data_IF_726025065875
#
_entry.id   IF_726025065875
#
_cell.length_a   1.000
_cell.length_b   1.000
_cell.length_c   1.000
_cell.angle_alpha   90.00
_cell.angle_beta   90.00
_cell.angle_gamma   90.00
#
_symmetry.space_group_name_H-M   'P 1'
#
loop_
_entity.id
_entity.type
_entity.pdbx_description
1 polymer ?
#
# COMPACT_ATOMS: atom_id res chain seq x y z
N UNK A 1 28.14 2.87 20.25
CA UNK A 1 26.93 3.56 19.73
C UNK A 1 25.98 4.16 20.85
N UNK A 2 25.61 5.36 20.69
CA UNK A 2 24.69 5.81 22.39
C UNK A 2 23.53 5.80 21.77
N UNK A 3 22.59 4.81 21.57
CA UNK A 3 21.34 3.87 21.02
C UNK A 3 20.14 4.93 22.07
N UNK A 4 20.22 5.25 23.70
CA UNK A 4 19.80 6.15 24.28
C UNK A 4 19.21 7.42 24.00
N UNK A 5 19.65 7.85 23.15
CA UNK A 5 19.86 9.82 23.07
C UNK A 5 18.52 10.00 21.87
N UNK A 6 18.87 9.10 20.91
CA UNK A 6 17.88 9.53 19.57
C UNK A 6 16.21 8.80 19.80
N UNK A 7 16.51 8.38 21.01
CA UNK A 7 15.05 7.31 21.22
C UNK A 7 13.73 7.58 20.75
N UNK A 8 13.47 9.29 21.00
CA UNK A 8 12.07 9.97 21.27
C UNK A 8 12.22 9.81 19.48
N UNK A 9 13.27 10.72 18.87
CA UNK A 9 13.33 11.32 17.60
C UNK A 9 13.51 10.01 16.66
N UNK A 10 13.55 8.90 16.87
CA UNK A 10 13.51 7.53 15.94
C UNK A 10 11.84 7.36 16.10
N UNK A 11 11.38 7.41 17.32
CA UNK A 11 9.82 7.13 17.59
C UNK A 11 8.73 7.89 16.77
N UNK A 12 9.32 9.69 16.79
CA UNK A 12 8.70 10.05 16.14
C UNK A 12 8.88 10.38 14.53
N UNK A 13 10.19 9.97 13.91
CA UNK A 13 10.36 9.77 12.95
C UNK A 13 9.43 8.63 11.79
N UNK A 14 9.58 7.37 12.90
CA UNK A 14 8.43 6.59 12.45
C UNK A 14 7.45 6.55 12.54
N UNK A 15 7.07 7.65 13.63
CA UNK A 15 5.32 7.71 13.54
C UNK A 15 5.07 8.78 12.14
N UNK A 16 5.66 9.78 11.86
CA UNK A 16 5.60 10.90 10.45
C UNK A 16 5.27 9.71 9.62
N UNK A 17 6.87 8.95 9.56
CA UNK A 17 6.51 7.84 8.34
C UNK A 17 5.70 7.33 7.99
N UNK A 18 4.86 6.38 8.92
CA UNK A 18 3.82 5.32 9.02
C UNK A 18 2.31 6.61 8.72
N UNK A 19 1.95 8.01 9.42
CA UNK A 19 1.47 8.45 9.20
C UNK A 19 1.21 9.19 7.57
N UNK A 20 2.60 9.52 7.07
CA UNK A 20 2.75 9.78 6.00
C UNK A 20 2.33 8.53 4.55
N UNK A 21 2.38 7.29 5.00
CA UNK A 21 2.38 6.58 4.03
C UNK A 21 0.60 5.66 4.29
N UNK A 22 0.13 6.13 5.22
CA UNK A 22 -1.34 6.04 5.73
C UNK A 22 -2.02 7.26 4.75
N UNK A 23 -1.72 8.49 4.83
CA UNK A 23 -2.28 9.65 4.18
C UNK A 23 -1.91 9.32 2.63
N UNK A 24 -0.94 9.03 2.11
CA UNK A 24 -0.66 8.05 0.75
C UNK A 24 -1.44 7.11 0.61
N UNK A 25 -1.70 6.07 1.15
CA UNK A 25 -2.20 4.92 0.56
C UNK A 25 -4.00 5.54 0.62
N UNK A 26 -4.51 6.45 1.38
CA UNK A 26 -5.98 6.51 1.53
C UNK A 26 -6.48 7.74 0.33
N UNK A 27 -5.48 8.93 0.36
CA UNK A 27 -6.15 9.83 -0.76
C UNK A 27 -4.96 9.99 -1.95
N UNK A 28 -4.15 8.86 -2.38
CA UNK A 28 -3.18 8.92 -3.31
C UNK A 28 -3.12 7.47 -3.82
N UNK A 29 -4.46 6.50 -3.63
CA UNK A 29 -4.11 5.06 -4.36
C UNK A 29 -6.10 5.44 -4.24
N UNK A 30 -6.61 5.37 -5.33
CA UNK A 30 -7.93 5.16 -5.26
C UNK A 30 -8.64 3.91 -4.63
N UNK A 31 -9.58 3.93 -4.90
CA UNK A 31 -10.66 3.03 -3.74
C UNK A 31 -10.60 1.37 -4.91
N UNK A 32 -10.08 0.88 -4.82
CA UNK A 32 -10.42 -0.30 -5.91
C UNK A 32 -11.08 -1.49 -5.53
N UNK A 33 -12.19 -2.09 -6.38
CA UNK A 33 -13.31 -2.95 -6.12
C UNK A 33 -12.75 -3.79 -6.78
N UNK A 34 -11.76 -4.19 -7.13
CA UNK A 34 -10.99 -5.58 -7.72
C UNK A 34 -9.79 -5.87 -7.21
N UNK A 35 -9.19 -6.76 -7.28
CA UNK A 35 -7.77 -7.22 -6.81
C UNK A 35 -6.95 -7.33 -8.07
N UNK A 36 -5.59 -7.19 -7.97
CA UNK A 36 -4.46 -7.25 -8.80
C UNK A 36 -3.55 -7.65 -8.55
N UNK A 37 -2.39 -8.94 -8.37
CA UNK A 37 -0.70 -9.01 -8.12
C UNK A 37 -0.08 -8.91 -9.19
N UNK A 38 1.15 -8.69 -8.43
CA UNK A 38 2.51 -8.67 -9.20
C UNK A 38 2.91 -10.00 -9.51
N UNK A 39 3.07 -10.40 -10.32
CA UNK A 39 3.83 -11.87 -10.83
C UNK A 39 5.47 -11.48 -10.61
N UNK A 40 6.23 -12.87 -10.74
CA UNK A 40 7.75 -12.72 -10.38
C UNK A 40 8.30 -11.93 -11.52
N UNK A 41 7.63 -12.05 -12.75
CA UNK A 41 8.06 -10.93 -14.04
C UNK A 41 7.70 -9.50 -14.01
N UNK A 42 7.30 -8.69 -12.72
CA UNK A 42 7.11 -7.45 -13.28
C UNK A 42 5.52 -7.68 -13.61
N UNK A 43 5.14 -8.39 -13.88
CA UNK A 43 3.60 -8.43 -14.74
C UNK A 43 2.68 -8.12 -13.63
N UNK A 44 1.69 -7.01 -13.78
CA UNK A 44 0.56 -7.14 -12.85
C UNK A 44 -0.88 -7.25 -14.05
N UNK A 45 -1.37 -8.47 -13.16
CA UNK A 45 -2.07 -9.51 -13.20
C UNK A 45 -4.02 -9.36 -12.27
N UNK A 46 -4.71 -8.91 -13.21
CA UNK A 46 -6.23 -9.15 -12.38
C UNK A 46 -6.23 -10.37 -12.12
N UNK A 47 -6.62 -10.62 -10.58
CA UNK A 47 -7.30 -11.91 -9.54
C UNK A 47 -7.88 -12.48 -9.82
N UNK A 48 -9.31 -10.80 -9.70
CA UNK A 48 -10.68 -11.17 -8.77
C UNK A 48 -11.29 -9.35 -9.52
N UNK A 49 -12.62 -9.69 -9.84
CA UNK A 49 -13.35 -8.71 -10.16
C UNK A 49 -14.53 -9.41 -9.80
N UNK A 50 -15.37 -8.47 -8.80
CA UNK A 50 -16.59 -8.72 -8.20
C UNK A 50 -17.20 -8.75 -9.22
N UNK A 51 -18.66 -9.04 -8.71
CA UNK A 51 -19.64 -8.75 -9.73
C UNK A 51 -20.19 -7.66 -9.63
N UNK A 52 -20.27 -6.83 -8.51
CA UNK A 52 -20.79 -5.45 -8.30
C UNK A 52 -20.00 -4.50 -8.60
N UNK A 53 -18.40 -4.94 -8.76
CA UNK A 53 -17.32 -3.73 -8.87
C UNK A 53 -17.51 -2.91 -10.24
N UNK A 54 -17.05 -1.88 -10.11
CA UNK A 54 -17.23 -0.69 -11.49
C UNK A 54 -16.66 -1.32 -12.32
N UNK A 55 -15.29 -2.01 -12.33
CA UNK A 55 -14.54 -3.13 -12.99
C UNK A 55 -14.79 -4.00 -14.26
N UNK A 56 -16.26 -4.44 -13.03
CA UNK A 56 -17.13 -5.49 -13.95
C UNK A 56 -17.69 -5.33 -15.16
N UNK A 57 -17.30 -6.57 -15.97
CA UNK A 57 -17.54 -6.60 -18.14
C UNK A 57 -16.30 -5.71 -18.62
N UNK A 58 -15.40 -4.72 -17.90
CA UNK A 58 -14.44 -4.29 -18.52
C UNK A 58 -13.05 -5.03 -18.32
N UNK A 59 -13.13 -5.33 -17.28
CA UNK A 59 -11.79 -6.49 -16.37
C UNK A 59 -11.93 -7.67 -16.35
N UNK A 60 -10.96 -8.65 -16.55
CA UNK A 60 -11.73 -10.29 -16.41
C UNK A 60 -10.12 -10.17 -15.39
N UNK A 61 -10.23 -11.18 -14.40
CA UNK A 61 -9.18 -12.85 -14.21
C UNK A 61 -8.31 -12.72 -15.28
N UNK A 62 -7.02 -12.79 -15.14
CA UNK A 62 -5.99 -13.33 -15.68
C UNK A 62 -5.77 -11.94 -16.70
N UNK A 63 -6.41 -10.57 -16.73
CA UNK A 63 -5.67 -9.58 -17.73
C UNK A 63 -4.71 -9.15 -17.53
N UNK A 64 -3.68 -9.24 -17.99
CA UNK A 64 -2.47 -8.70 -18.03
C UNK A 64 -2.51 -6.94 -18.12
N UNK A 65 -2.65 -6.13 -16.87
CA UNK A 65 -2.23 -4.97 -17.40
C UNK A 65 -0.80 -3.81 -17.44
N UNK A 66 -0.77 -3.75 -18.67
CA UNK A 66 0.55 -2.88 -19.53
C UNK A 66 0.70 -1.53 -19.05
N UNK A 67 -0.70 -0.69 -19.53
CA UNK A 67 -0.20 0.61 -19.10
C UNK A 67 -2.05 1.19 -17.98
N UNK A 68 -1.73 2.05 -17.55
CA UNK A 68 -2.63 2.91 -16.49
C UNK A 68 -2.67 4.27 -17.42
N UNK A 69 -3.68 4.97 -17.52
CA UNK A 69 -3.43 6.32 -18.07
C UNK A 69 -2.45 6.36 -19.38
N UNK A 70 -1.90 7.57 -19.58
CA UNK A 70 -0.39 7.29 -19.94
C UNK A 70 1.13 7.12 -19.60
N UNK A 71 0.65 6.07 -18.36
CA UNK A 71 1.74 5.53 -17.86
C UNK A 71 1.99 4.05 -18.18
N UNK A 72 3.46 3.32 -18.64
CA UNK A 72 3.39 2.08 -18.51
C UNK A 72 4.07 1.61 -17.30
N UNK A 73 3.18 0.07 -16.52
CA UNK A 73 3.09 -0.23 -15.21
C UNK A 73 4.13 -0.53 -14.82
N UNK A 74 5.03 -0.36 -13.91
CA UNK A 74 6.74 -0.63 -13.04
C UNK A 74 6.67 -0.91 -11.76
N UNK A 75 6.86 -1.65 -11.09
CA UNK A 75 6.53 -2.28 -10.24
C UNK A 75 6.97 -1.63 -8.73
N UNK A 76 8.00 -0.52 -9.15
CA UNK A 76 8.54 0.62 -8.39
C UNK A 76 8.15 1.59 -8.88
N UNK A 77 7.27 2.30 -9.44
CA UNK A 77 6.41 3.22 -9.89
C UNK A 77 5.12 3.17 -9.00
N UNK A 78 4.15 4.41 -8.75
CA UNK A 78 2.98 4.58 -8.30
C UNK A 78 2.67 4.07 -9.86
N UNK A 79 1.52 3.26 -9.36
CA UNK A 79 0.79 2.70 -10.68
C UNK A 79 -0.38 3.80 -11.21
N UNK A 80 -0.68 4.84 -10.24
CA UNK A 80 -2.04 5.63 -10.69
C UNK A 80 -1.37 6.66 -10.66
N UNK A 81 -1.52 7.78 -11.83
CA UNK A 81 -0.49 8.64 -12.35
C UNK A 81 -1.78 9.85 -11.61
N UNK A 82 -1.05 10.80 -10.89
CA UNK A 82 -1.59 11.97 -10.06
C UNK A 82 -1.63 13.46 -11.21
N UNK A 83 -3.01 14.15 -11.34
CA UNK A 83 -3.73 13.92 -9.82
C UNK A 83 -4.85 12.64 -10.12
N UNK A 84 -5.46 12.28 -8.90
CA UNK A 84 -6.28 11.33 -9.24
C UNK A 84 -7.52 11.43 -9.83
N UNK A 85 -7.93 10.09 -10.69
CA UNK A 85 -9.09 10.83 -11.59
C UNK A 85 -10.32 10.04 -11.03
N UNK A 86 -11.09 9.88 -11.04
CA UNK A 86 -12.54 8.82 -10.96
C UNK A 86 -12.60 7.44 -12.23
N UNK A 87 -11.93 7.61 -13.08
CA UNK A 87 -11.31 7.23 -14.25
C UNK A 87 -10.70 7.11 -15.25
N UNK A 88 -9.65 5.97 -15.58
CA UNK A 88 -8.56 5.80 -16.53
C UNK A 88 -8.51 4.90 -17.80
N UNK A 89 -8.30 5.52 -18.57
CA UNK A 89 -7.73 4.23 -19.81
C UNK A 89 -6.53 3.09 -19.13
N UNK A 90 -7.09 1.92 -19.61
CA UNK A 90 -6.36 0.91 -19.30
C UNK A 90 -5.95 0.35 -20.43
N UNK A 91 -4.78 0.19 -20.70
CA UNK A 91 -4.19 -1.19 -21.47
C UNK A 91 -3.75 -2.39 -21.23
N UNK A 92 -4.22 -3.40 -21.78
CA UNK A 92 -4.47 -4.84 -21.19
C UNK A 92 -3.90 -5.80 -22.15
N UNK A 93 -3.58 -6.64 -21.73
CA UNK A 93 -3.04 -7.83 -22.89
C UNK A 93 -4.47 -9.17 -22.52
N UNK A 94 -5.07 -9.08 -22.98
CA UNK A 94 -6.20 -10.35 -22.93
C UNK A 94 -6.38 -11.25 -24.19
N UNK A 95 -6.15 -12.55 -23.86
CA UNK A 95 -6.14 -13.72 -25.41
C UNK A 95 -4.88 -13.42 -26.10
N UNK A 96 -3.74 -12.63 -25.43
CA UNK A 96 -2.46 -12.05 -26.52
C UNK A 96 -2.84 -10.97 -27.29
N UNK A 97 -3.89 -10.60 -27.32
CA UNK A 97 -4.67 -9.20 -27.89
C UNK A 97 -4.35 -7.82 -27.05
N UNK A 98 -4.16 -6.98 -27.37
CA UNK A 98 -3.71 -5.47 -26.54
C UNK A 98 -5.13 -5.14 -26.78
N UNK A 99 -6.31 -4.67 -25.40
CA UNK A 99 -7.43 -4.51 -25.09
C UNK A 99 -7.62 -3.23 -24.27
N UNK A 100 -8.04 -1.99 -25.20
CA UNK A 100 -7.96 -0.84 -24.52
C UNK A 100 -9.70 -0.64 -23.90
N UNK A 101 -9.75 -0.65 -22.69
CA UNK A 101 -10.73 0.13 -21.98
C UNK A 101 -10.76 1.26 -20.93
N UNK A 102 -11.65 1.47 -20.40
CA UNK A 102 -12.30 2.98 -19.10
C UNK A 102 -12.37 2.26 -17.69
N UNK A 103 -11.71 1.95 -17.09
CA UNK A 103 -11.89 1.53 -15.65
C UNK A 103 -12.44 2.97 -14.95
N UNK A 104 -13.35 2.82 -14.57
CA UNK A 104 -14.35 3.78 -13.35
C UNK A 104 -13.83 3.31 -11.41
N UNK A 105 -13.47 4.26 -10.93
CA UNK A 105 -13.12 4.15 -9.59
C UNK A 105 -14.47 4.50 -8.05
N UNK A 106 -14.74 4.10 -7.51
CA UNK A 106 -15.76 4.64 -6.56
C UNK A 106 -15.11 6.08 -6.09
N UNK A 107 -15.88 6.67 -5.25
CA UNK A 107 -15.64 8.08 -5.08
C UNK A 107 -15.58 7.87 -3.64
N UNK A 108 -15.72 6.61 -2.79
CA UNK A 108 -15.86 6.66 -1.88
C UNK A 108 -14.97 5.29 -1.24
N UNK A 109 -14.20 4.70 -0.30
CA UNK A 109 -13.45 3.59 0.25
C UNK A 109 -14.60 2.62 0.34
N UNK A 110 -14.31 1.25 -0.87
CA UNK A 110 -14.91 0.00 -1.25
C UNK A 110 -14.68 -0.67 -0.28
N UNK A 111 -15.27 -1.51 0.02
CA UNK A 111 -15.16 -2.73 1.41
C UNK A 111 -13.59 -3.27 1.05
N UNK A 112 -13.40 -3.73 -0.35
CA UNK A 112 -11.86 -4.07 -0.69
C UNK A 112 -10.86 -2.96 -0.32
N UNK A 113 -10.86 -2.31 -0.66
CA UNK A 113 -10.08 -1.38 -0.20
C UNK A 113 -9.94 -1.28 1.76
N UNK A 114 -10.86 -0.92 2.28
CA UNK A 114 -11.09 -0.84 3.74
C UNK A 114 -10.13 -2.20 4.33
N UNK A 115 -10.74 -3.71 3.77
CA UNK A 115 -9.82 -4.50 4.10
C UNK A 115 -8.55 -4.64 3.80
N UNK A 116 -8.01 -3.97 2.74
CA UNK A 116 -6.68 -4.27 2.90
C UNK A 116 -5.92 -3.47 3.46
N UNK A 117 -6.39 -2.16 4.08
CA UNK A 117 -5.29 -1.16 4.09
C UNK A 117 -5.43 -0.70 5.91
N UNK A 118 -6.99 -0.78 5.73
CA UNK A 118 -6.94 -0.86 7.73
C UNK A 118 -6.25 -2.19 8.49
N UNK A 119 -6.38 -3.39 8.43
CA UNK A 119 -5.74 -3.99 9.16
C UNK A 119 -3.71 -4.21 8.90
N UNK A 120 -3.27 -3.52 7.82
CA UNK A 120 -1.63 -2.94 7.96
C UNK A 120 -1.69 -1.96 8.59
N UNK A 121 -2.74 -0.93 8.58
CA UNK A 121 -2.63 0.45 9.18
C UNK A 121 -2.51 0.10 10.72
N UNK A 122 -3.43 -0.84 11.32
CA UNK A 122 -3.90 -1.08 12.68
C UNK A 122 -2.56 -1.56 13.19
N UNK A 123 -2.01 -2.92 12.48
CA UNK A 123 -0.67 -3.42 12.79
C UNK A 123 0.62 -2.81 12.98
N UNK A 124 0.61 -1.59 11.74
CA UNK A 124 1.63 -1.03 11.78
C UNK A 124 1.65 0.21 13.24
N UNK A 125 0.65 0.52 13.41
CA UNK A 125 0.04 1.63 14.31
C UNK A 125 0.20 0.59 15.99
N UNK A 126 0.28 -0.10 15.91
CA UNK A 126 0.30 -1.25 17.46
C UNK A 126 1.82 -1.41 17.20
N UNK A 127 2.64 -1.83 16.38
CA UNK A 127 3.83 -2.07 16.36
C UNK A 127 4.78 -0.80 16.89
N UNK A 128 4.28 0.41 16.40
CA UNK A 128 4.55 1.43 16.54
C UNK A 128 4.30 1.95 18.16
N UNK A 129 3.70 1.78 18.66
CA UNK A 129 2.53 2.17 19.85
C UNK A 129 3.88 1.20 20.64
N UNK A 130 4.10 0.06 20.13
CA UNK A 130 4.86 -1.01 21.71
C UNK A 130 6.19 -1.02 21.37
N UNK A 131 6.70 -0.58 20.17
CA UNK A 131 7.95 -0.13 19.95
C UNK A 131 8.68 1.37 20.32
N UNK A 132 7.79 2.22 20.81
CA UNK A 132 7.73 3.15 21.46
C UNK A 132 7.72 3.31 22.92
N UNK A 133 6.50 2.84 23.08
CA UNK A 133 6.62 2.42 24.93
C UNK A 133 7.71 1.39 25.39
N UNK A 134 8.59 0.44 24.58
CA UNK A 134 9.96 -0.28 25.14
C UNK A 134 11.13 0.99 25.27
N UNK A 135 11.07 1.70 24.11
CA UNK A 135 12.38 2.88 23.99
C UNK A 135 12.26 3.78 25.09
N UNK A 136 10.90 4.21 25.33
CA UNK A 136 10.29 4.96 26.41
C UNK A 136 10.98 4.73 27.45
N UNK A 137 10.31 3.62 28.30
CA UNK A 137 10.60 2.89 29.43
C UNK A 137 12.03 1.72 30.04
N UNK A 138 12.61 1.56 28.33
CA UNK A 138 13.63 1.14 28.54
C UNK A 138 14.71 1.89 29.20
N UNK A 139 15.30 0.82 30.56
CA UNK A 139 16.21 1.72 31.51
C UNK A 139 17.64 1.59 30.54
N UNK A 140 18.88 2.57 30.85
CA UNK A 140 20.21 2.49 29.89
C UNK A 140 20.64 0.98 29.98
N UNK A 141 20.74 0.18 30.99
CA UNK A 141 21.27 -0.90 31.33
C UNK A 141 20.30 -2.31 30.47
N UNK A 142 19.03 -2.10 30.00
CA UNK A 142 18.78 -3.28 29.68
C UNK A 142 18.62 -2.78 27.97
N UNK A 143 19.89 -3.30 27.53
CA UNK A 143 19.66 -2.91 26.17
C UNK A 143 19.55 -3.68 24.97
N UNK A 144 18.73 -4.91 25.89
CA UNK A 144 17.73 -5.62 25.03
C UNK A 144 16.10 -5.43 24.79
N UNK A 145 15.93 -4.60 25.67
CA UNK A 145 14.55 -3.82 25.43
C UNK A 145 14.66 -2.62 24.42
N UNK A 146 15.85 -1.76 24.37
CA UNK A 146 16.19 -0.96 23.35
C UNK A 146 16.20 -1.78 21.89
N UNK A 147 16.91 -2.65 21.98
CA UNK A 147 17.38 -3.29 20.81
C UNK A 147 15.68 -3.95 20.08
N UNK A 148 14.85 -4.47 20.80
CA UNK A 148 13.63 -4.63 20.44
C UNK A 148 12.57 -3.59 19.75
N UNK A 149 12.78 -2.63 21.08
CA UNK A 149 11.99 -1.31 20.64
C UNK A 149 12.22 -0.90 19.27
N UNK A 150 13.48 -0.93 18.75
CA UNK A 150 13.92 -0.23 17.71
C UNK A 150 13.35 -1.66 16.11
N UNK A 151 13.79 -2.83 16.43
CA UNK A 151 13.43 -3.79 15.74
C UNK A 151 11.45 -3.93 15.45
N UNK A 152 10.57 -3.47 16.49
CA UNK A 152 9.52 -3.27 16.20
C UNK A 152 9.10 -1.66 15.40
N UNK A 153 9.58 -0.66 15.43
CA UNK A 153 9.47 0.62 15.11
C UNK A 153 10.19 0.42 13.67
N UNK A 154 11.19 -0.38 12.89
CA UNK A 154 11.93 -0.27 11.55
C UNK A 154 11.65 -1.63 10.80
N UNK A 155 11.62 -2.97 11.97
CA UNK A 155 11.40 -4.46 11.46
C UNK A 155 9.66 -4.54 10.44
N UNK A 156 9.05 -3.45 10.82
CA UNK A 156 7.73 -3.78 10.06
C UNK A 156 7.89 -4.04 8.90
N UNK A 157 7.15 -4.99 7.88
CA UNK A 157 7.48 -5.20 6.41
C UNK A 157 6.33 -3.93 5.70
#
# INVERSE_FOLDING_TARGET
>A
MNLYRPRIVVAAAALLFFLYCSVYLWFYVPYEDFAMVWQPDSQLHVTNVPEDSLAHGRLRPGDQILAIGNQSIQRTQPIYPLPLQSSYPYQLLRDGKIVETTVSYAAQPTGLAVSLRLPAMFLSFSGWLVGTLMLLWARREHVAALRAGYIFLLGQP
#
